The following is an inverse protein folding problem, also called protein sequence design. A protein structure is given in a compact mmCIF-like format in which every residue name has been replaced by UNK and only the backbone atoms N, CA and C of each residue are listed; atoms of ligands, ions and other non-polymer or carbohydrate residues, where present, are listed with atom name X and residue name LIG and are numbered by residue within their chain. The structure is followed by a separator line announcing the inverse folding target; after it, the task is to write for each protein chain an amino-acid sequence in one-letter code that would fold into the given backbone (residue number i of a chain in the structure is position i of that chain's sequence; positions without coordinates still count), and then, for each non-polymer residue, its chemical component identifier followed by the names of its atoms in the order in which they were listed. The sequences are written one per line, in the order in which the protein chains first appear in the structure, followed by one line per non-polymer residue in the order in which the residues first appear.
data_IF_639015089989
#
_entry.id   IF_639015089989
#
_cell.length_a   1.000
_cell.length_b   1.000
_cell.length_c   1.000
_cell.angle_alpha   90.00
_cell.angle_beta   90.00
_cell.angle_gamma   90.00
#
_symmetry.space_group_name_H-M   'P 1'
#
loop_
_entity.id
_entity.type
_entity.pdbx_description
1 polymer ?
#
# COMPACT_ATOMS: atom_id res chain seq x y z
N UNK A 1 -35.57 11.96 7.90
CA UNK A 1 -34.60 11.97 9.20
C UNK A 1 -36.06 10.54 10.30
N UNK A 2 -37.16 11.10 10.57
CA UNK A 2 -38.19 10.30 11.03
C UNK A 2 -38.22 9.25 11.26
N UNK A 3 -38.36 8.79 9.96
CA UNK A 3 -39.13 7.15 9.51
C UNK A 3 -37.81 6.51 9.72
N UNK A 4 -36.50 6.78 9.39
CA UNK A 4 -34.97 5.47 9.84
C UNK A 4 -35.21 4.71 11.23
N UNK A 5 -35.44 5.25 12.55
CA UNK A 5 -36.10 5.02 13.82
C UNK A 5 -37.23 4.15 13.57
N UNK A 6 -38.53 4.22 13.30
CA UNK A 6 -39.42 4.07 13.11
C UNK A 6 -38.94 2.46 11.80
N UNK A 7 -38.79 2.63 10.99
CA UNK A 7 -38.23 1.22 10.04
C UNK A 7 -37.40 0.55 10.68
N UNK A 8 -36.47 0.71 11.68
CA UNK A 8 -36.08 -0.10 12.44
C UNK A 8 -36.35 -0.91 13.32
N UNK A 9 -37.20 0.01 14.25
CA UNK A 9 -37.67 -0.74 15.20
C UNK A 9 -39.14 -1.89 14.11
N UNK A 10 -39.96 -1.17 13.29
CA UNK A 10 -40.50 -2.00 12.52
C UNK A 10 -39.76 -3.55 12.16
N UNK A 11 -38.57 -3.36 12.01
CA UNK A 11 -37.82 -4.45 10.99
C UNK A 11 -37.10 -4.99 11.81
N UNK A 12 -37.03 -4.97 13.14
CA UNK A 12 -36.34 -5.98 14.05
C UNK A 12 -37.52 -7.37 14.92
N UNK A 13 -39.35 -5.88 15.58
CA UNK A 13 -40.31 -6.70 15.31
C UNK A 13 -40.48 -7.94 14.34
N UNK A 14 -40.95 -7.41 13.31
CA UNK A 14 -41.77 -8.46 12.14
C UNK A 14 -40.47 -9.45 11.69
N UNK A 15 -39.14 -9.49 11.79
CA UNK A 15 -37.80 -10.62 11.82
C UNK A 15 -38.30 -11.33 12.86
N UNK A 16 -38.28 -11.04 14.13
CA UNK A 16 -38.49 -11.81 15.19
C UNK A 16 -40.02 -12.29 15.06
N UNK A 17 -40.90 -12.05 14.45
CA UNK A 17 -42.50 -12.98 14.12
C UNK A 17 -42.18 -13.81 12.91
N UNK A 18 -40.77 -13.88 12.28
CA UNK A 18 -40.25 -14.76 11.28
C UNK A 18 -41.06 -14.03 9.69
N UNK A 19 -41.05 -12.74 9.66
CA UNK A 19 -41.30 -12.35 8.40
C UNK A 19 -40.22 -12.48 7.47
N UNK A 20 -40.22 -12.34 6.32
CA UNK A 20 -39.01 -12.24 5.47
C UNK A 20 -38.99 -10.69 5.12
N UNK A 21 -37.44 -10.36 4.44
CA UNK A 21 -37.15 -9.42 4.19
C UNK A 21 -38.09 -8.34 3.08
N UNK A 22 -38.79 -9.20 2.14
CA UNK A 22 -39.39 -8.55 1.17
C UNK A 22 -41.14 -8.42 1.88
N UNK A 23 -41.29 -8.95 2.47
CA UNK A 23 -42.88 -8.69 2.98
C UNK A 23 -42.70 -7.89 4.31
N UNK A 24 -41.32 -7.56 4.96
CA UNK A 24 -41.63 -6.46 5.84
C UNK A 24 -41.45 -4.82 5.12
N UNK A 25 -40.71 -5.05 3.83
CA UNK A 25 -40.25 -4.00 3.19
C UNK A 25 -41.70 -3.54 3.03
N UNK A 26 -42.70 -4.57 1.83
CA UNK A 26 -43.89 -4.16 1.27
C UNK A 26 -44.88 -3.43 2.51
N UNK A 27 -45.00 -4.33 3.36
CA UNK A 27 -45.69 -4.31 4.43
C UNK A 27 -45.47 -2.38 5.31
N UNK A 28 -44.14 -2.11 5.44
CA UNK A 28 -43.83 -0.83 5.83
C UNK A 28 -44.32 -0.26 5.05
N UNK A 29 -44.30 -0.13 3.87
CA UNK A 29 -44.45 0.70 2.34
C UNK A 29 -46.55 0.56 2.67
N UNK A 30 -46.98 -0.47 2.82
CA UNK A 30 -48.60 -0.03 2.96
C UNK A 30 -48.60 0.61 4.29
N UNK A 31 -48.28 0.40 5.37
CA UNK A 31 -48.73 1.28 6.52
C UNK A 31 -48.09 2.44 7.33
N UNK A 32 -47.24 2.80 6.33
CA UNK A 32 -46.49 4.27 6.79
C UNK A 32 -46.10 5.00 5.60
N UNK A 33 -46.61 4.54 4.49
CA UNK A 33 -45.92 5.24 3.35
C UNK A 33 -47.08 5.01 2.19
N UNK A 34 -48.14 4.87 2.40
CA UNK A 34 -49.26 4.29 1.56
C UNK A 34 -49.37 5.77 0.51
N UNK A 35 -49.62 5.03 -0.70
CA UNK A 35 -49.45 6.08 -2.46
C UNK A 35 -48.45 6.43 -2.65
N UNK A 36 -46.89 6.04 -2.22
CA UNK A 36 -45.92 5.85 -2.83
C UNK A 36 -45.89 5.31 -4.26
N UNK A 37 -45.36 5.89 -5.16
CA UNK A 37 -45.15 5.08 -6.36
C UNK A 37 -43.32 4.04 -5.82
N UNK A 38 -43.68 2.86 -6.62
CA UNK A 38 -42.19 2.10 -7.03
C UNK A 38 -41.37 3.13 -7.02
N UNK A 39 -40.88 4.08 -7.61
CA UNK A 39 -39.70 4.86 -7.75
C UNK A 39 -39.71 5.57 -6.48
N UNK A 40 -40.42 5.84 -6.14
CA UNK A 40 -40.43 7.02 -4.41
C UNK A 40 -40.12 6.04 -3.22
N UNK A 41 -40.80 4.68 -3.67
CA UNK A 41 -39.93 4.01 -2.58
C UNK A 41 -38.19 3.64 -2.84
N UNK A 42 -38.40 3.28 -4.13
CA UNK A 42 -36.64 3.21 -4.11
C UNK A 42 -35.91 3.91 -3.84
N UNK A 43 -36.08 5.34 -3.67
CA UNK A 43 -35.61 6.51 -3.79
C UNK A 43 -35.18 6.57 -2.20
N UNK A 44 -36.36 6.06 -1.09
CA UNK A 44 -36.92 6.03 0.55
C UNK A 44 -35.30 5.00 0.75
N UNK A 45 -35.49 3.58 0.17
CA UNK A 45 -34.79 2.49 0.57
C UNK A 45 -33.29 3.46 0.13
N UNK A 46 -33.08 3.47 -1.06
CA UNK A 46 -31.52 3.69 -1.51
C UNK A 46 -31.37 5.34 -0.30
N UNK A 47 -32.19 5.91 0.20
CA UNK A 47 -32.08 7.16 1.23
C UNK A 47 -31.29 6.45 2.44
N UNK A 48 -32.06 5.06 2.94
CA UNK A 48 -32.27 4.45 3.91
C UNK A 48 -30.54 3.66 3.78
N UNK A 49 -30.15 3.28 2.74
CA UNK A 49 -29.39 2.73 2.63
C UNK A 49 -27.89 3.35 3.03
N UNK A 50 -27.55 4.84 2.26
CA UNK A 50 -26.73 5.64 2.40
C UNK A 50 -26.69 5.67 3.71
N UNK A 51 -27.55 6.09 4.45
CA UNK A 51 -27.71 6.54 5.91
C UNK A 51 -26.77 5.24 6.67
N UNK A 52 -27.22 4.15 6.63
CA UNK A 52 -26.65 3.15 7.01
C UNK A 52 -25.02 3.11 6.73
N UNK A 53 -24.42 3.09 5.36
CA UNK A 53 -23.48 3.29 5.31
C UNK A 53 -22.64 4.16 5.68
N UNK A 54 -22.99 5.70 6.02
CA UNK A 54 -22.67 6.75 6.78
C UNK A 54 -22.51 6.32 8.08
N UNK A 55 -22.79 5.73 8.77
CA UNK A 55 -22.83 4.85 10.19
C UNK A 55 -22.08 3.89 10.65
N UNK A 56 -21.31 3.32 9.38
CA UNK A 56 -20.37 2.54 9.25
C UNK A 56 -19.24 2.95 9.29
N UNK A 57 -18.92 4.12 8.37
CA UNK A 57 -18.34 5.17 8.14
C UNK A 57 -17.85 5.94 9.14
N UNK A 58 -18.15 6.58 10.24
CA UNK A 58 -18.51 6.77 11.46
C UNK A 58 -18.26 5.41 12.66
N UNK A 59 -18.14 4.36 12.34
CA UNK A 59 -17.85 3.79 12.94
C UNK A 59 -16.55 3.76 12.79
N UNK A 60 -16.01 3.38 12.03
CA UNK A 60 -15.09 3.38 11.58
C UNK A 60 -13.36 4.79 11.96
N UNK A 61 -14.28 5.55 11.93
CA UNK A 61 -13.35 6.56 12.18
C UNK A 61 -13.30 6.89 13.48
N UNK A 62 -14.55 5.92 14.52
CA UNK A 62 -14.41 5.56 15.74
C UNK A 62 -13.58 4.75 16.41
N UNK A 63 -13.47 3.66 15.68
CA UNK A 63 -12.53 2.66 16.00
C UNK A 63 -11.26 3.31 15.54
N UNK A 64 -10.71 3.54 14.46
CA UNK A 64 -9.72 4.48 14.59
C UNK A 64 -9.25 5.12 15.91
N UNK A 65 -10.18 6.16 16.10
CA UNK A 65 -9.96 7.08 17.20
C UNK A 65 -9.63 6.57 18.65
N UNK A 66 -10.73 5.01 18.58
CA UNK A 66 -10.32 4.60 20.12
C UNK A 66 -9.00 3.76 20.06
N UNK A 67 -8.57 3.03 19.17
CA UNK A 67 -7.69 2.18 18.85
C UNK A 67 -6.13 2.93 20.07
N UNK A 68 -5.82 3.46 20.18
CA UNK A 68 -4.49 3.43 21.17
C UNK A 68 -5.14 3.55 22.17
N UNK A 69 -6.46 4.07 22.95
CA UNK A 69 -7.01 3.72 24.37
C UNK A 69 -7.41 2.69 24.59
N UNK A 70 -8.38 1.50 23.70
CA UNK A 70 -8.66 0.28 23.84
C UNK A 70 -7.36 -0.91 23.71
N UNK A 71 -6.48 -0.68 22.83
CA UNK A 71 -5.50 -1.21 22.64
C UNK A 71 -3.76 -1.04 23.61
N UNK A 72 -3.43 -1.75 24.43
CA UNK A 72 -2.16 -1.43 24.85
C UNK A 72 -0.89 -1.66 24.41
N UNK A 73 -0.62 -0.76 23.15
CA UNK A 73 0.44 -0.95 22.22
C UNK A 73 1.64 -1.05 22.89
N UNK A 74 1.94 -1.45 24.10
CA UNK A 74 3.44 -1.63 24.91
C UNK A 74 3.23 -2.92 25.57
N UNK A 75 1.94 -3.63 25.13
CA UNK A 75 1.33 -4.63 26.94
C UNK A 75 2.31 -5.89 26.03
N UNK A 76 1.38 -7.29 26.22
CA UNK A 76 1.77 -8.74 26.20
C UNK A 76 1.41 -8.30 24.17
N UNK A 77 2.22 -8.78 23.77
CA UNK A 77 2.19 -9.27 21.96
C UNK A 77 2.88 -7.84 21.11
N UNK A 78 3.18 -6.63 21.78
CA UNK A 78 3.77 -5.48 21.64
C UNK A 78 5.77 -6.27 21.29
N UNK A 79 6.37 -5.20 20.46
CA UNK A 79 7.08 -5.93 19.92
C UNK A 79 8.40 -5.16 21.25
N UNK A 80 8.16 -3.86 21.79
CA UNK A 80 8.84 -3.47 23.20
C UNK A 80 8.75 -4.91 24.49
N UNK A 81 7.55 -5.33 24.67
CA UNK A 81 7.65 -6.72 25.16
C UNK A 81 8.27 -7.79 24.98
N UNK A 82 8.16 -7.89 23.79
CA UNK A 82 8.73 -9.14 23.19
C UNK A 82 10.55 -8.74 23.05
N UNK A 83 11.10 -7.70 23.01
CA UNK A 83 12.40 -6.96 23.47
C UNK A 83 12.79 -7.42 24.63
N UNK A 84 11.71 -7.09 25.10
CA UNK A 84 12.43 -7.24 27.28
C UNK A 84 12.64 -8.48 27.50
N UNK A 85 11.43 -9.39 26.73
CA UNK A 85 11.16 -10.95 26.61
C UNK A 85 12.82 -11.68 26.50
N UNK A 86 13.02 -10.69 25.55
CA UNK A 86 14.16 -11.76 24.74
C UNK A 86 15.50 -11.28 25.65
N UNK A 87 15.57 -9.92 26.17
CA UNK A 87 16.62 -9.37 26.66
C UNK A 87 16.98 -10.38 27.93
N UNK A 88 16.18 -10.93 28.73
CA UNK A 88 15.47 -11.23 30.38
C UNK A 88 15.98 -12.74 30.03
N UNK A 89 15.45 -13.36 29.15
CA UNK A 89 15.90 -14.32 29.06
C UNK A 89 17.57 -14.92 28.46
N UNK A 90 17.97 -13.75 27.82
CA UNK A 90 19.51 -13.83 27.51
C UNK A 90 19.66 -14.39 26.14
N UNK A 91 18.50 -14.22 25.62
CA UNK A 91 18.49 -14.79 23.96
C UNK A 91 18.71 -14.10 22.50
N UNK A 92 19.31 -12.44 22.91
CA UNK A 92 19.52 -11.53 22.23
C UNK A 92 20.57 -11.95 21.00
N UNK A 93 21.62 -12.38 21.30
CA UNK A 93 22.45 -12.93 20.17
C UNK A 93 21.44 -14.07 19.30
N UNK A 94 20.82 -15.01 20.09
CA UNK A 94 20.68 -15.89 18.69
C UNK A 94 19.09 -15.42 18.12
N UNK A 95 18.29 -14.21 18.87
CA UNK A 95 17.72 -13.06 17.94
C UNK A 95 18.43 -12.24 17.07
N UNK A 96 19.33 -12.25 17.17
CA UNK A 96 20.17 -11.43 16.04
C UNK A 96 20.69 -12.42 15.05
N UNK A 97 21.11 -13.46 14.90
CA UNK A 97 21.51 -14.37 13.99
C UNK A 97 19.92 -14.48 13.04
N UNK A 98 18.68 -14.96 13.94
CA UNK A 98 17.81 -15.37 13.20
C UNK A 98 16.86 -14.11 12.15
N UNK A 99 17.13 -12.59 12.96
CA UNK A 99 16.93 -11.70 12.14
C UNK A 99 17.69 -11.57 10.80
N UNK A 100 19.11 -11.62 10.39
CA UNK A 100 19.83 -11.92 9.53
C UNK A 100 19.10 -12.42 8.41
N UNK A 101 18.26 -13.33 8.39
CA UNK A 101 17.43 -14.25 7.01
C UNK A 101 16.26 -14.29 7.50
N UNK A 102 15.64 -13.88 8.68
CA UNK A 102 13.72 -13.61 9.25
C UNK A 102 13.82 -12.37 8.10
N UNK A 103 12.66 -12.43 7.17
CA UNK A 103 11.63 -11.23 6.78
C UNK A 103 10.41 -11.71 6.88
N UNK A 104 9.07 -10.57 6.84
CA UNK A 104 7.98 -11.01 6.42
C UNK A 104 7.60 -10.62 5.73
N UNK A 105 6.38 -10.80 4.61
CA UNK A 105 6.29 -10.18 3.48
C UNK A 105 4.59 -10.08 3.58
N UNK A 106 4.20 -9.16 3.93
CA UNK A 106 2.70 -8.49 3.64
C UNK A 106 2.67 -7.92 2.48
N UNK A 107 1.60 -8.55 1.39
CA UNK A 107 0.58 -8.29 -0.09
C UNK A 107 -0.05 -7.48 0.18
N UNK A 108 0.05 -6.73 -0.64
CA UNK A 108 -0.82 -5.61 -0.99
C UNK A 108 -1.68 -6.04 -2.12
N UNK A 109 -3.14 -6.36 -1.31
CA UNK A 109 -4.43 -7.46 -2.86
C UNK A 109 -5.11 -6.16 -3.37
N UNK A 110 -5.71 -6.26 -4.28
CA UNK A 110 -6.87 -5.39 -4.44
C UNK A 110 -8.33 -6.41 -4.19
N UNK A 111 -8.77 -5.43 -3.33
CA UNK A 111 -9.94 -6.37 -2.97
C UNK A 111 -11.35 -5.38 -2.94
N UNK A 112 -12.15 -5.15 -3.59
CA UNK A 112 -13.30 -4.50 -4.33
C UNK A 112 -13.85 -4.28 -3.59
N UNK A 113 -14.73 -4.72 -2.30
CA UNK A 113 -15.42 -4.43 -1.45
C UNK A 113 -15.42 -3.40 -0.03
N UNK A 114 -14.14 -2.66 0.33
CA UNK A 114 -13.70 -2.12 1.05
C UNK A 114 -12.90 -0.90 0.75
N UNK A 115 -12.69 -0.32 -0.35
CA UNK A 115 -12.66 0.82 -1.29
C UNK A 115 -13.71 2.14 -1.13
N UNK A 116 -13.29 2.87 -0.08
CA UNK A 116 -14.03 4.22 0.11
C UNK A 116 -13.35 4.50 -0.90
N UNK A 117 -13.98 5.63 -1.80
CA UNK A 117 -12.98 6.85 -2.83
C UNK A 117 -12.43 7.53 -1.82
N UNK A 118 -10.83 8.23 -2.38
CA UNK A 118 -10.01 9.27 -1.43
C UNK A 118 -11.06 10.12 -0.73
N UNK A 119 -11.66 10.80 -1.15
CA UNK A 119 -12.88 11.80 -0.50
C UNK A 119 -13.53 11.22 0.43
N UNK A 120 -13.58 9.88 1.00
CA UNK A 120 -14.10 10.02 1.86
C UNK A 120 -13.25 8.88 2.91
N UNK A 121 -11.96 8.13 2.42
CA UNK A 121 -10.72 8.20 3.35
C UNK A 121 -10.49 9.66 3.83
N UNK A 122 -10.10 10.47 3.32
CA UNK A 122 -10.09 11.90 4.08
C UNK A 122 -10.78 12.61 4.88
N UNK A 123 -12.35 12.18 4.73
CA UNK A 123 -12.71 12.44 5.91
C UNK A 123 -13.15 11.62 7.13
N UNK A 124 -13.02 10.24 6.94
CA UNK A 124 -12.83 9.51 8.09
C UNK A 124 -11.80 10.10 8.81
N UNK A 125 -10.51 10.47 8.49
CA UNK A 125 -8.87 10.89 8.69
C UNK A 125 -9.43 11.78 9.66
N UNK A 126 -10.15 12.73 9.01
CA UNK A 126 -10.01 14.24 9.96
C UNK A 126 -11.07 14.29 10.98
N UNK A 127 -12.22 13.16 10.96
CA UNK A 127 -13.14 13.22 11.42
C UNK A 127 -12.47 12.33 12.84
N UNK A 128 -11.10 10.90 12.41
CA UNK A 128 -10.69 10.44 13.46
C UNK A 128 -9.83 11.75 14.25
N UNK A 129 -9.41 12.41 13.79
CA UNK A 129 -8.66 13.36 14.30
C UNK A 129 -9.21 14.46 15.30
N UNK A 130 -10.64 14.94 14.68
CA UNK A 130 -11.76 15.70 15.90
C UNK A 130 -12.18 14.91 16.86
N UNK A 131 -12.35 13.52 16.85
CA UNK A 131 -13.05 12.58 17.79
C UNK A 131 -11.64 12.51 18.99
N UNK A 132 -10.51 12.07 18.65
CA UNK A 132 -9.00 11.80 19.54
C UNK A 132 -9.27 13.20 19.92
N UNK A 133 -9.35 14.67 19.59
CA UNK A 133 -9.13 16.02 20.12
C UNK A 133 -10.49 16.23 20.86
N UNK A 134 -12.15 15.70 20.97
CA UNK A 134 -13.14 15.96 21.26
C UNK A 134 -13.27 17.26 20.72
N UNK A 135 -13.08 17.26 19.32
CA UNK A 135 -13.61 18.79 19.05
C UNK A 135 -14.91 18.67 18.33
N UNK A 136 -16.10 18.75 19.29
CA UNK A 136 -17.47 18.45 18.38
C UNK A 136 -18.12 19.81 17.80
N UNK A 137 -17.50 20.73 17.13
CA UNK A 137 -17.76 21.31 16.15
C UNK A 137 -16.63 20.87 14.74
N UNK A 138 -15.86 20.26 14.61
CA UNK A 138 -15.50 19.84 13.42
C UNK A 138 -16.11 18.97 13.15
N UNK A 139 -16.23 17.86 14.05
CA UNK A 139 -17.32 16.19 14.24
C UNK A 139 -18.26 16.79 13.23
N UNK A 140 -18.92 17.69 13.68
CA UNK A 140 -20.10 17.84 13.21
C UNK A 140 -20.50 18.22 11.82
N UNK A 141 -19.45 19.41 11.77
CA UNK A 141 -19.23 19.81 10.19
C UNK A 141 -18.52 18.56 9.37
N UNK A 142 -17.36 17.65 9.75
CA UNK A 142 -17.46 16.61 8.72
C UNK A 142 -18.45 15.71 8.63
N UNK A 143 -19.19 15.08 9.48
CA UNK A 143 -20.57 14.44 9.28
C UNK A 143 -21.78 15.15 8.27
N UNK A 144 -21.63 16.49 8.32
CA UNK A 144 -22.36 17.02 7.50
C UNK A 144 -21.92 16.98 6.10
N UNK A 145 -20.18 17.26 5.86
CA UNK A 145 -19.36 16.95 4.44
C UNK A 145 -19.88 15.58 4.04
N UNK A 146 -19.54 14.16 5.21
CA UNK A 146 -20.00 12.94 4.70
C UNK A 146 -21.53 12.71 4.16
N UNK A 147 -22.62 13.23 4.57
CA UNK A 147 -24.06 14.03 4.46
C UNK A 147 -23.94 14.24 2.99
N UNK A 148 -22.90 14.94 2.45
CA UNK A 148 -23.60 15.41 1.18
C UNK A 148 -22.14 14.72 -0.21
N UNK A 149 -21.48 13.89 0.73
CA UNK A 149 -20.01 13.29 -0.61
C UNK A 149 -20.75 11.78 -0.80
N UNK A 150 -21.08 11.60 -1.83
CA UNK A 150 -21.65 10.62 -2.90
C UNK A 150 -20.17 9.41 -2.25
N UNK A 151 -20.61 8.50 -1.53
CA UNK A 151 -19.92 6.91 -1.16
C UNK A 151 -20.18 6.25 -2.25
N UNK A 152 -20.32 6.27 -3.24
CA UNK A 152 -20.19 5.35 -4.23
C UNK A 152 -19.06 5.81 -5.58
N UNK A 153 -18.44 5.32 -6.34
CA UNK A 153 -18.22 5.54 -7.63
C UNK A 153 -19.64 4.78 -8.43
N UNK A 154 -19.97 6.02 -9.26
CA UNK A 154 -20.82 5.36 -10.54
C UNK A 154 -19.89 4.63 -11.93
N UNK A 155 -18.57 4.82 -12.08
CA UNK A 155 -17.70 3.59 -12.70
C UNK A 155 -17.05 2.55 -12.14
N UNK A 156 -16.75 1.93 -12.85
CA UNK A 156 -15.62 0.71 -12.24
C UNK A 156 -14.28 1.35 -11.99
N UNK A 157 -14.13 0.97 -10.90
CA UNK A 157 -12.50 1.23 -10.90
C UNK A 157 -11.38 0.24 -12.03
N UNK A 158 -10.66 1.18 -12.63
CA UNK A 158 -9.43 0.39 -13.43
C UNK A 158 -8.29 0.13 -12.14
N UNK A 159 -7.90 -1.22 -13.32
CA UNK A 159 -6.75 -2.08 -11.78
C UNK A 159 -5.39 -1.01 -11.59
N UNK A 160 -5.48 0.17 -12.67
CA UNK A 160 -4.47 1.64 -12.29
C UNK A 160 -5.58 2.06 -10.95
N UNK A 161 -6.54 2.63 -11.30
CA UNK A 161 -7.11 3.21 -9.82
C UNK A 161 -7.46 2.30 -8.94
N UNK A 162 -7.31 1.27 -8.75
CA UNK A 162 -6.89 0.39 -7.80
C UNK A 162 -5.34 0.37 -6.83
N UNK A 163 -4.75 0.46 -8.16
CA UNK A 163 -3.21 0.59 -7.62
C UNK A 163 -2.72 1.87 -6.89
N UNK A 164 -3.42 2.73 -7.37
CA UNK A 164 -3.13 4.42 -6.92
C UNK A 164 -3.98 4.32 -5.50
N UNK A 165 -5.13 3.60 -5.53
CA UNK A 165 -6.08 3.42 -3.60
C UNK A 165 -5.01 3.05 -2.96
N UNK A 166 -4.56 2.04 -3.28
CA UNK A 166 -3.17 1.29 -2.36
C UNK A 166 -2.09 2.16 -1.98
N UNK A 167 -1.71 2.72 -3.07
CA UNK A 167 -0.44 2.97 -3.16
C UNK A 167 -0.58 4.30 -2.24
N UNK A 168 -1.58 4.94 -1.80
CA UNK A 168 -1.83 5.81 -1.12
C UNK A 168 -1.35 5.30 0.56
N UNK A 169 -2.21 3.98 0.94
CA UNK A 169 -1.78 3.18 1.91
C UNK A 169 -0.33 3.47 2.33
N UNK A 170 0.24 2.52 1.02
CA UNK A 170 1.74 2.44 1.26
C UNK A 170 2.69 4.31 1.68
N UNK A 171 2.23 5.22 0.95
CA UNK A 171 2.45 6.72 1.72
C UNK A 171 2.68 6.96 3.07
N UNK A 172 1.08 7.13 3.39
CA UNK A 172 0.24 7.47 3.96
C UNK A 172 0.21 6.60 6.03
N UNK A 173 0.69 5.08 5.27
CA UNK A 173 0.79 4.47 6.71
C UNK A 173 1.86 3.27 6.80
N UNK A 174 2.21 2.87 5.96
CA UNK A 174 3.59 1.95 5.72
C UNK A 174 4.87 2.56 5.70
N UNK A 175 5.06 3.54 5.00
CA UNK A 175 6.47 4.46 5.18
C UNK A 175 6.89 4.75 6.71
N UNK A 176 5.74 4.96 6.94
CA UNK A 176 6.06 5.36 8.37
C UNK A 176 5.88 4.56 9.32
N UNK A 177 4.98 3.20 9.68
CA UNK A 177 4.72 1.92 9.76
C UNK A 177 6.31 1.69 10.56
N UNK A 178 6.04 1.23 9.24
CA UNK A 178 7.51 0.00 8.61
C UNK A 178 9.24 0.57 9.26
N UNK A 179 9.33 1.83 8.67
CA UNK A 179 10.09 2.39 9.72
C UNK A 179 10.64 2.78 10.94
N UNK A 180 9.14 2.59 11.63
CA UNK A 180 9.07 3.20 13.35
C UNK A 180 9.80 1.99 14.00
N UNK A 181 9.08 0.50 13.09
CA UNK A 181 9.29 -0.88 13.67
C UNK A 181 10.62 -1.03 13.35
N UNK A 182 11.33 -0.76 12.53
CA UNK A 182 12.59 -1.33 12.05
C UNK A 182 13.57 -0.31 13.06
N UNK A 183 13.41 1.21 13.14
CA UNK A 183 14.06 1.98 14.40
C UNK A 183 13.82 1.12 15.82
N UNK A 184 12.90 1.26 16.01
CA UNK A 184 12.63 0.34 17.02
C UNK A 184 13.73 -0.78 17.53
N UNK A 185 13.07 -2.01 17.06
CA UNK A 185 13.95 -3.11 17.04
C UNK A 185 15.52 -2.62 16.64
N UNK A 186 16.22 -1.91 15.74
CA UNK A 186 17.87 -1.22 15.71
C UNK A 186 17.63 -0.71 17.27
N UNK A 187 17.33 -0.01 17.94
CA UNK A 187 17.80 0.78 18.94
C UNK A 187 17.58 -0.46 20.32
N UNK A 188 17.11 -1.73 20.11
CA UNK A 188 16.83 -2.67 21.06
C UNK A 188 17.69 -3.79 21.05
N UNK A 189 18.73 -3.80 19.68
CA UNK A 189 19.44 -4.75 19.37
C UNK A 189 21.09 -4.18 19.66
N UNK A 190 21.84 -4.42 20.97
CA UNK A 190 22.82 -3.97 21.43
C UNK A 190 23.94 -4.48 20.42
N UNK A 191 24.33 -3.30 19.68
CA UNK A 191 25.81 -3.36 18.97
C UNK A 191 25.40 -3.78 17.48
N UNK A 192 23.96 -4.06 17.34
CA UNK A 192 23.83 -4.59 16.05
C UNK A 192 24.83 -3.11 15.00
N UNK A 193 25.06 -4.02 13.84
CA UNK A 193 25.94 -3.16 13.12
C UNK A 193 25.42 -3.50 11.15
N UNK A 194 24.42 -4.42 11.70
CA UNK A 194 23.57 -5.25 9.76
C UNK A 194 22.28 -4.09 9.49
N UNK A 195 22.04 -4.77 8.50
CA UNK A 195 20.69 -3.76 7.64
C UNK A 195 19.60 -4.69 8.27
N UNK A 196 18.67 -4.65 8.74
CA UNK A 196 17.32 -4.87 9.35
C UNK A 196 16.24 -5.19 7.37
N UNK A 197 16.19 -6.22 7.81
CA UNK A 197 15.23 -5.97 6.39
C UNK A 197 14.24 -6.99 6.85
N UNK A 198 13.41 -6.87 7.72
CA UNK A 198 12.65 -7.34 8.14
C UNK A 198 11.01 -7.59 7.86
N UNK A 199 10.91 -6.24 6.75
CA UNK A 199 9.81 -6.25 5.80
C UNK A 199 9.75 -5.83 4.61
N UNK A 200 9.11 -6.97 3.82
CA UNK A 200 9.35 -7.09 2.73
C UNK A 200 7.93 -6.67 1.80
N UNK A 201 7.78 -5.65 1.36
CA UNK A 201 6.38 -5.32 1.00
C UNK A 201 6.32 -6.15 -0.54
N UNK A 202 5.08 -6.90 -0.47
CA UNK A 202 4.63 -7.22 -1.74
C UNK A 202 3.15 -6.31 -2.64
N UNK A 203 2.78 -6.35 -3.65
CA UNK A 203 2.01 -5.65 -4.82
C UNK A 203 1.47 -6.48 -5.73
N UNK A 204 0.04 -6.56 -5.74
CA UNK A 204 -0.51 -7.28 -6.37
C UNK A 204 -1.06 -6.42 -7.32
N UNK A 205 -1.89 -5.23 -7.56
CA UNK A 205 -2.70 -4.43 -8.19
C UNK A 205 -1.75 -4.11 -9.07
N UNK A 206 -2.13 -3.84 -10.65
CA UNK A 206 -1.42 -3.73 -11.80
C UNK A 206 -0.43 -5.31 -12.42
N UNK A 207 -0.10 -5.83 -11.38
CA UNK A 207 0.86 -6.85 -11.69
C UNK A 207 0.17 -8.69 -11.77
N UNK A 208 -1.51 -8.16 -10.89
CA UNK A 208 -2.42 -9.34 -11.40
C UNK A 208 -2.92 -9.77 -12.19
N UNK A 209 -2.24 -10.64 -13.06
CA UNK A 209 -3.38 -11.11 -14.69
C UNK A 209 -3.93 -12.67 -14.54
N UNK A 210 -3.96 -12.93 -13.45
CA UNK A 210 -4.88 -14.03 -13.22
C UNK A 210 -6.71 -13.92 -13.03
N UNK A 211 -6.76 -14.44 -14.70
CA UNK A 211 -8.72 -14.10 -14.50
C UNK A 211 -8.28 -12.57 -14.77
N UNK A 212 -8.09 -11.28 -14.60
CA UNK A 212 -8.22 -9.95 -14.95
C UNK A 212 -7.10 -9.94 -16.55
N UNK A 213 -8.24 -9.52 -17.19
CA UNK A 213 -7.84 -9.37 -19.21
C UNK A 213 -7.61 -7.73 -18.81
N UNK A 214 -8.17 -6.73 -17.98
CA UNK A 214 -7.92 -5.73 -17.73
C UNK A 214 -6.58 -4.86 -17.59
N UNK A 215 -5.74 -6.49 -16.75
CA UNK A 215 -4.20 -5.95 -16.26
C UNK A 215 -3.50 -6.35 -17.44
N UNK A 216 -3.00 -5.16 -18.00
CA UNK A 216 -2.21 -5.28 -19.45
C UNK A 216 -1.03 -4.57 -18.73
N UNK A 217 0.38 -4.72 -20.08
CA UNK A 217 1.30 -4.67 -19.44
C UNK A 217 1.82 -2.93 -19.35
N UNK A 218 1.00 -2.12 -20.00
CA UNK A 218 1.29 -1.14 -20.05
C UNK A 218 0.48 -0.31 -18.48
N UNK A 219 -0.19 -0.98 -17.81
CA UNK A 219 -0.76 -0.69 -16.54
C UNK A 219 0.37 -1.27 -15.47
N UNK A 220 1.00 -2.32 -15.75
CA UNK A 220 1.86 -2.81 -14.95
C UNK A 220 3.06 -1.83 -14.80
N UNK A 221 3.79 -1.68 -16.18
CA UNK A 221 4.66 -0.44 -15.79
C UNK A 221 4.01 1.15 -15.28
N UNK A 222 3.34 1.39 -15.54
CA UNK A 222 2.83 2.73 -15.34
C UNK A 222 2.71 2.68 -13.73
N UNK A 223 2.19 1.68 -13.09
CA UNK A 223 2.10 1.01 -11.68
C UNK A 223 3.36 0.77 -10.75
N UNK A 224 4.25 0.22 -11.49
CA UNK A 224 6.26 0.07 -11.25
C UNK A 224 6.50 2.10 -11.10
N UNK A 225 6.41 2.37 -11.91
CA UNK A 225 6.72 3.79 -12.41
C UNK A 225 5.82 4.55 -10.71
N UNK A 226 4.74 4.81 -10.81
CA UNK A 226 4.01 5.43 -9.52
C UNK A 226 4.69 4.87 -8.40
N UNK A 227 4.74 3.70 -7.92
CA UNK A 227 5.22 3.30 -7.03
C UNK A 227 6.77 3.92 -6.47
N UNK A 228 7.34 3.71 -7.46
CA UNK A 228 8.59 4.39 -7.68
C UNK A 228 8.57 6.16 -6.95
N UNK A 229 8.06 6.81 -7.93
CA UNK A 229 7.86 8.35 -7.44
C UNK A 229 7.25 8.54 -6.26
N UNK A 230 6.20 7.60 -5.92
CA UNK A 230 5.32 8.04 -4.57
C UNK A 230 7.02 7.86 -3.60
N UNK A 231 7.65 6.72 -3.77
CA UNK A 231 8.81 6.32 -2.54
C UNK A 231 9.57 8.04 -2.72
N UNK A 232 10.66 8.20 -4.02
CA UNK A 232 11.07 9.51 -4.18
C UNK A 232 10.39 10.46 -3.21
N UNK A 233 9.19 10.80 -3.37
CA UNK A 233 8.29 11.93 -2.73
C UNK A 233 8.52 11.62 -1.13
N UNK A 234 8.38 10.33 -0.98
CA UNK A 234 8.34 9.77 1.09
C UNK A 234 10.19 10.11 1.23
N UNK A 235 11.26 9.83 0.81
CA UNK A 235 12.29 10.50 0.91
C UNK A 235 12.66 11.92 0.65
N UNK A 236 12.31 12.56 -0.09
CA UNK A 236 11.90 14.17 -0.48
C UNK A 236 11.59 14.73 0.67
N UNK A 237 10.48 14.20 1.13
CA UNK A 237 9.94 14.96 2.53
C UNK A 237 10.96 14.48 3.78
N UNK A 238 11.34 13.59 3.93
CA UNK A 238 12.14 13.27 5.05
C UNK A 238 13.52 13.76 5.16
N UNK A 239 14.02 14.55 3.93
CA UNK A 239 15.28 15.17 3.66
C UNK A 239 14.81 16.54 3.92
N UNK A 240 13.93 16.80 3.39
CA UNK A 240 13.25 18.29 4.30
C UNK A 240 12.81 18.25 5.38
N UNK A 241 12.88 17.50 6.33
CA UNK A 241 12.61 17.40 7.71
C UNK A 241 14.13 17.23 8.44
N UNK A 242 15.40 16.55 7.60
CA UNK A 242 16.39 16.03 8.20
C UNK A 242 17.15 17.79 7.88
N UNK A 243 16.86 18.30 6.81
CA UNK A 243 17.91 19.63 6.60
C UNK A 243 17.53 20.92 7.11
N UNK A 244 15.86 20.90 7.93
CA UNK A 244 15.19 21.56 8.27
C UNK A 244 15.53 21.12 10.32
N UNK A 245 16.28 20.20 10.86
CA UNK A 245 16.81 20.07 11.85
C UNK A 245 18.92 20.13 11.81
N UNK A 246 19.27 19.81 11.32
CA UNK A 246 20.19 19.73 10.77
C UNK A 246 21.14 20.45 9.92
N UNK A 247 21.23 22.03 10.35
CA UNK A 247 21.80 23.22 9.76
C UNK A 247 23.17 23.49 9.54
N UNK A 248 23.91 22.29 10.33
CA UNK A 248 25.64 22.72 9.96
C UNK A 248 26.18 22.98 9.04
N UNK A 249 26.92 23.85 8.98
CA UNK A 249 28.12 23.54 7.67
C UNK A 249 28.17 22.70 7.46
N UNK A 250 28.57 22.51 5.91
CA UNK A 250 29.23 21.43 5.61
C UNK A 250 27.55 20.20 5.20
N UNK A 251 27.30 20.12 6.22
CA UNK A 251 26.16 18.90 6.48
C UNK A 251 24.86 19.51 5.17
N UNK A 252 24.55 20.53 6.06
CA UNK A 252 23.51 21.27 5.17
C UNK A 252 23.40 21.10 4.05
N UNK A 253 24.34 21.63 3.19
CA UNK A 253 24.72 21.85 1.93
C UNK A 253 24.92 20.32 1.02
N UNK A 254 25.39 19.21 1.76
CA UNK A 254 25.19 17.99 1.41
C UNK A 254 23.74 17.61 1.80
N UNK A 255 22.79 17.96 2.42
CA UNK A 255 21.71 17.02 2.73
C UNK A 255 20.67 18.30 1.23
N UNK A 256 21.33 19.47 0.74
CA UNK A 256 20.70 20.46 -0.10
C UNK A 256 21.46 19.33 -1.22
N UNK A 257 21.68 19.42 -1.71
CA UNK A 257 22.41 18.25 -2.89
C UNK A 257 21.87 16.92 -2.98
N UNK A 258 21.60 16.71 -2.18
CA UNK A 258 20.50 15.19 -2.35
C UNK A 258 19.17 15.42 -2.27
N UNK A 259 18.97 16.48 -1.28
CA UNK A 259 17.55 16.66 -1.62
C UNK A 259 17.21 17.36 -3.08
N UNK A 260 18.14 17.97 -3.53
CA UNK A 260 18.42 18.73 -5.39
C UNK A 260 18.10 17.13 -6.38
N UNK A 261 18.98 15.59 -5.73
CA UNK A 261 19.06 15.14 -6.76
C UNK A 261 17.91 14.57 -6.78
N UNK A 262 17.25 14.28 -5.41
CA UNK A 262 15.60 13.41 -5.48
C UNK A 262 14.68 14.28 -6.22
N UNK A 263 14.94 15.66 -6.10
CA UNK A 263 13.63 16.52 -6.68
C UNK A 263 14.09 16.57 -8.33
N UNK A 264 15.40 16.46 -8.60
CA UNK A 264 15.45 16.43 -10.31
C UNK A 264 14.85 14.65 -10.98
N UNK A 265 14.59 13.77 -9.72
CA UNK A 265 14.54 12.40 -10.55
C UNK A 265 12.75 12.58 -10.19
N UNK A 266 12.16 13.05 -9.58
CA UNK A 266 10.77 13.49 -9.42
C UNK A 266 10.35 14.53 -10.40
N UNK A 267 10.82 15.73 -10.58
CA UNK A 267 10.24 16.54 -11.57
C UNK A 267 10.70 16.24 -13.21
N UNK A 268 11.74 15.75 -13.54
CA UNK A 268 12.43 15.69 -14.59
C UNK A 268 12.64 14.58 -15.19
N UNK A 269 11.99 12.90 -14.02
CA UNK A 269 12.49 12.41 -14.55
C UNK A 269 13.70 11.74 -15.27
N UNK A 270 14.84 12.60 -14.54
CA UNK A 270 15.89 12.11 -14.07
C UNK A 270 16.41 10.87 -13.86
N UNK A 271 17.37 10.05 -14.53
CA UNK A 271 17.79 8.73 -13.91
C UNK A 271 17.80 8.29 -12.70
N UNK A 272 17.17 7.57 -11.76
CA UNK A 272 17.85 7.35 -10.34
C UNK A 272 18.86 6.56 -10.15
N UNK A 273 19.55 7.28 -9.09
CA UNK A 273 20.86 6.80 -8.88
C UNK A 273 20.86 6.53 -7.28
N UNK A 274 20.41 5.06 -7.02
CA UNK A 274 20.43 4.54 -5.90
C UNK A 274 21.38 4.32 -4.88
N UNK A 275 22.57 4.06 -5.56
CA UNK A 275 23.84 3.82 -5.17
C UNK A 275 24.55 5.50 -4.33
N UNK A 276 24.02 6.31 -5.18
CA UNK A 276 24.67 7.86 -4.96
C UNK A 276 23.81 8.07 -3.87
N UNK A 277 22.43 8.05 -3.69
CA UNK A 277 21.99 8.25 -2.87
C UNK A 277 22.03 7.75 -1.60
N UNK A 278 22.38 6.61 -2.00
CA UNK A 278 23.03 6.06 -0.21
C UNK A 278 23.92 6.07 -0.17
N UNK A 279 25.51 6.05 -1.10
CA UNK A 279 26.58 6.58 -0.56
C UNK A 279 26.69 8.04 0.22
N UNK A 280 25.75 9.15 -0.30
CA UNK A 280 25.94 10.20 0.27
C UNK A 280 25.12 10.48 1.76
N UNK A 281 24.22 9.78 1.88
CA UNK A 281 23.54 9.56 3.20
C UNK A 281 24.34 8.94 4.54
N UNK A 282 25.28 8.07 4.16
CA UNK A 282 26.34 7.25 4.76
C UNK A 282 27.40 8.08 4.64
N UNK A 283 27.47 9.80 4.33
CA UNK A 283 28.89 10.98 4.26
C UNK A 283 28.36 11.43 5.25
N UNK A 284 26.59 12.16 5.01
CA UNK A 284 25.97 12.67 6.45
C UNK A 284 26.14 12.02 7.33
N UNK A 285 25.80 10.83 7.84
CA UNK A 285 26.14 9.88 9.01
C UNK A 285 27.51 10.35 9.67
N UNK A 286 28.69 10.16 8.43
CA UNK A 286 30.27 9.77 9.00
C UNK A 286 30.21 11.44 9.57
N UNK A 287 29.79 12.25 8.57
CA UNK A 287 30.21 13.66 9.34
C UNK A 287 29.85 14.32 10.19
N UNK A 288 28.13 13.89 10.44
CA UNK A 288 27.47 13.91 11.60
C UNK A 288 28.68 13.15 13.30
N UNK A 289 29.39 12.24 12.47
CA UNK A 289 29.93 11.45 14.34
C UNK A 289 31.14 11.69 14.57
N UNK A 290 31.80 12.61 13.40
CA UNK A 290 33.29 12.99 13.18
C UNK A 290 33.41 14.35 13.55
N UNK A 291 32.60 15.72 13.12
CA UNK A 291 32.98 16.43 12.92
C UNK A 291 31.49 17.14 14.54
N UNK A 292 30.00 16.78 14.08
CA UNK A 292 29.16 17.56 14.59
C UNK A 292 29.18 16.66 16.47
N UNK A 293 29.85 15.72 17.06
CA UNK A 293 29.75 15.28 18.23
C UNK A 293 28.21 13.94 18.37
N UNK A 294 27.72 13.84 17.11
CA UNK A 294 26.75 12.74 16.53
C UNK A 294 25.59 13.53 16.42
N UNK A 295 25.36 14.52 17.23
CA UNK A 295 23.88 14.96 17.27
C UNK A 295 22.95 15.08 16.28
N UNK A 296 22.17 14.32 16.28
CA UNK A 296 20.91 14.21 15.07
C UNK A 296 21.30 13.28 14.29
N UNK A 297 22.26 12.08 14.69
CA UNK A 297 22.59 10.58 13.98
C UNK A 297 21.11 10.05 13.71
N UNK A 298 20.21 9.90 15.21
CA UNK A 298 18.80 9.28 14.88
C UNK A 298 18.31 9.36 13.85
N UNK A 299 17.99 10.57 13.38
CA UNK A 299 17.51 11.01 12.06
C UNK A 299 17.95 10.39 10.93
N UNK A 300 19.15 10.47 10.85
CA UNK A 300 19.63 9.88 9.68
C UNK A 300 19.45 8.34 9.74
N UNK A 301 19.90 8.12 10.58
CA UNK A 301 19.85 6.50 10.76
C UNK A 301 18.20 5.85 10.63
N UNK A 302 17.13 6.74 10.96
CA UNK A 302 15.93 6.44 10.92
C UNK A 302 15.40 6.21 9.10
N UNK A 303 16.42 7.10 8.48
CA UNK A 303 15.93 7.42 7.43
C UNK A 303 16.84 6.23 6.37
N UNK A 304 17.96 6.07 6.97
CA UNK A 304 18.52 4.79 6.04
C UNK A 304 17.78 3.62 6.82
N UNK A 305 17.33 3.24 7.88
CA UNK A 305 16.51 2.30 7.78
C UNK A 305 15.25 1.77 6.95
N UNK A 306 14.68 3.12 6.98
CA UNK A 306 13.71 3.26 5.51
C UNK A 306 14.69 3.14 3.84
N UNK A 307 15.51 3.69 3.75
CA UNK A 307 15.90 3.65 2.66
C UNK A 307 16.54 1.77 2.62
N UNK A 308 16.68 1.17 3.54
CA UNK A 308 17.15 -0.15 3.87
C UNK A 308 15.94 -1.04 3.25
N UNK A 309 14.71 -0.95 3.77
CA UNK A 309 13.26 -1.46 3.84
C UNK A 309 12.62 -1.10 2.08
N UNK A 310 12.82 0.02 1.72
CA UNK A 310 12.27 0.15 0.66
C UNK A 310 12.81 0.13 -0.61
N UNK A 311 14.34 0.97 -0.70
CA UNK A 311 14.95 0.75 -1.87
C UNK A 311 14.85 1.78 -3.06
N UNK A 312 14.60 1.66 -4.02
CA UNK A 312 14.11 2.16 -5.23
C UNK A 312 12.78 1.64 -5.37
N UNK A 313 11.81 0.89 -4.97
CA UNK A 313 10.86 0.16 -5.70
C UNK A 313 9.19 0.40 -4.75
N UNK A 314 9.58 0.70 -3.68
CA UNK A 314 8.60 0.80 -2.60
C UNK A 314 8.13 -0.66 -2.13
N UNK A 315 7.92 -1.47 -3.13
CA UNK A 315 6.58 -2.59 -2.57
C UNK A 315 7.25 -3.46 -3.91
N UNK A 316 7.05 -4.56 -3.95
CA UNK A 316 7.46 -5.42 -5.64
C UNK A 316 6.79 -5.80 -5.67
N UNK A 317 6.31 -5.66 -7.19
CA UNK A 317 5.16 -6.01 -7.82
C UNK A 317 5.25 -7.71 -8.16
N UNK A 318 4.40 -8.30 -7.88
CA UNK A 318 4.21 -9.83 -7.96
C UNK A 318 3.05 -9.64 -9.47
N UNK A 319 4.29 -10.82 -10.31
CA UNK A 319 3.27 -10.70 -11.90
C UNK A 319 2.36 -11.80 -11.99
N UNK A 320 1.26 -11.90 -11.86
CA UNK A 320 0.65 -13.44 -11.59
C UNK A 320 0.16 -13.37 -13.30
N UNK A 321 0.19 -14.77 -13.39
CA UNK A 321 -0.43 -15.28 -14.51
C UNK A 321 -0.87 -16.62 -14.81
N UNK A 322 -2.02 -17.24 -15.68
CA UNK A 322 -2.43 -18.48 -15.49
C UNK A 322 -1.31 -19.38 -16.03
N UNK A 323 -0.50 -20.58 -15.68
CA UNK A 323 0.39 -21.61 -16.05
C UNK A 323 0.14 -21.84 -17.63
N UNK A 324 -1.38 -22.00 -17.90
CA UNK A 324 -1.59 -22.38 -19.04
C UNK A 324 -1.65 -21.52 -20.05
N UNK A 325 -1.30 -20.05 -19.74
CA UNK A 325 -1.44 -18.85 -20.47
C UNK A 325 0.10 -19.05 -20.89
N UNK A 326 1.14 -19.20 -19.53
CA UNK A 326 2.80 -19.17 -20.20
C UNK A 326 3.31 -20.39 -20.67
N UNK A 327 2.45 -21.95 -20.51
CA UNK A 327 3.04 -22.52 -21.59
C UNK A 327 2.65 -22.56 -23.00
N UNK A 328 1.12 -22.29 -22.87
CA UNK A 328 1.57 -21.80 -24.86
C UNK A 328 2.08 -21.07 -25.50
N UNK A 329 2.29 -19.41 -24.34
CA UNK A 329 3.21 -18.73 -24.96
C UNK A 329 4.85 -19.01 -25.53
N UNK A 330 5.03 -20.20 -24.36
CA UNK A 330 6.58 -20.92 -24.47
C UNK A 330 6.42 -22.09 -25.63
N UNK A 331 5.26 -22.41 -25.66
CA UNK A 331 5.29 -23.68 -26.92
C UNK A 331 5.19 -22.79 -28.03
N UNK A 332 3.92 -21.91 -28.35
CA UNK A 332 4.39 -21.34 -29.56
C UNK A 332 5.59 -20.43 -30.13
N UNK A 333 6.55 -19.84 -28.89
CA UNK A 333 8.18 -19.59 -29.02
C UNK A 333 8.86 -20.39 -29.49
N UNK A 334 8.64 -21.48 -29.20
CA UNK A 334 9.27 -23.09 -29.22
C UNK A 334 8.90 -23.18 -31.17
N UNK A 335 7.91 -23.78 -31.44
CA UNK A 335 7.29 -23.36 -32.65
C UNK A 335 7.89 -22.39 -33.73
N UNK A 336 7.73 -21.16 -33.75
CA UNK A 336 8.50 -20.17 -34.14
C UNK A 336 9.91 -20.50 -34.44
N UNK A 337 10.65 -20.99 -33.26
CA UNK A 337 12.22 -20.94 -33.45
C UNK A 337 12.19 -22.13 -33.91
N UNK A 338 11.68 -23.21 -34.33
CA UNK A 338 11.99 -24.46 -34.84
C UNK A 338 12.96 -25.04 -33.51
N UNK A 339 12.26 -25.13 -32.27
CA UNK A 339 13.19 -25.85 -31.27
C UNK A 339 11.90 -27.12 -30.92
N UNK A 340 12.27 -27.44 -29.98
CA UNK A 340 11.32 -28.85 -29.03
C UNK A 340 10.71 -27.61 -27.70
N UNK A 341 9.39 -28.25 -27.67
CA UNK A 341 9.01 -27.68 -26.32
C UNK A 341 9.97 -27.71 -24.99
N UNK A 342 10.40 -26.72 -24.20
CA UNK A 342 10.96 -26.60 -23.14
C UNK A 342 10.57 -27.45 -22.09
N UNK A 343 11.23 -28.20 -21.51
CA UNK A 343 10.66 -28.84 -20.32
C UNK A 343 11.36 -28.50 -19.02
N UNK A 344 12.76 -28.05 -19.05
CA UNK A 344 13.39 -27.52 -17.81
C UNK A 344 13.27 -25.92 -17.81
N UNK A 345 13.20 -25.09 -16.74
CA UNK A 345 13.51 -23.83 -16.48
C UNK A 345 14.87 -23.36 -17.26
N UNK A 346 15.72 -24.01 -17.35
CA UNK A 346 17.34 -24.12 -18.11
C UNK A 346 16.78 -23.88 -19.55
N UNK A 347 15.84 -24.26 -20.30
CA UNK A 347 15.66 -24.20 -21.40
C UNK A 347 14.38 -23.53 -21.60
N UNK A 348 13.47 -22.84 -20.92
CA UNK A 348 12.82 -21.92 -20.92
C UNK A 348 13.78 -20.34 -20.98
N UNK A 349 14.42 -20.62 -20.29
CA UNK A 349 15.75 -19.10 -20.12
C UNK A 349 16.39 -19.04 -21.64
N UNK A 350 16.68 -20.25 -22.15
CA UNK A 350 17.48 -20.28 -23.37
C UNK A 350 16.59 -19.94 -24.15
N UNK A 351 15.30 -20.37 -24.35
CA UNK A 351 14.27 -20.07 -25.63
C UNK A 351 13.81 -18.52 -24.98
N UNK A 352 13.72 -17.97 -24.21
CA UNK A 352 13.64 -16.75 -23.82
C UNK A 352 14.66 -15.75 -24.39
N UNK A 353 16.02 -16.07 -24.43
CA UNK A 353 17.10 -15.39 -24.43
C UNK A 353 17.48 -15.59 -25.99
N UNK A 354 16.80 -16.64 -26.70
CA UNK A 354 16.77 -16.67 -28.49
C UNK A 354 15.75 -15.70 -29.07
N UNK A 355 14.46 -14.94 -28.51
CA UNK A 355 13.36 -14.42 -28.69
C UNK A 355 13.87 -13.09 -29.34
N UNK A 356 13.97 -12.73 -30.44
CA UNK A 356 14.03 -11.58 -30.95
C UNK A 356 13.37 -10.48 -30.84
N UNK A 357 12.10 -10.74 -30.54
CA UNK A 357 10.88 -9.99 -30.27
C UNK A 357 9.69 -10.01 -31.19
N UNK A 358 10.11 -10.85 -32.43
CA UNK A 358 8.81 -10.99 -33.62
C UNK A 358 7.84 -11.66 -32.76
N UNK A 359 7.01 -10.87 -32.98
CA UNK A 359 5.03 -11.51 -32.32
C UNK A 359 4.70 -12.82 -32.98
N UNK A 360 3.62 -13.53 -32.63
CA UNK A 360 3.30 -14.57 -33.37
C UNK A 360 2.37 -13.96 -33.83
N UNK A 361 1.55 -13.19 -33.66
CA UNK A 361 0.36 -12.52 -34.61
C UNK A 361 -0.62 -13.26 -33.35
N UNK A 362 -0.47 -13.43 -32.36
CA UNK A 362 -1.45 -13.69 -31.10
C UNK A 362 -1.16 -12.72 -30.04
N UNK A 363 -2.30 -11.99 -29.74
CA UNK A 363 -2.65 -10.94 -29.08
C UNK A 363 -1.93 -11.05 -27.45
N UNK A 364 -2.82 -12.22 -26.84
CA UNK A 364 -2.71 -12.99 -25.40
C UNK A 364 -1.14 -13.87 -25.38
N UNK A 365 -0.66 -14.71 -26.47
CA UNK A 365 0.40 -14.84 -26.67
C UNK A 365 1.68 -13.58 -26.39
N UNK A 366 1.60 -12.85 -27.64
CA UNK A 366 2.45 -11.90 -27.53
C UNK A 366 2.73 -10.99 -26.03
N UNK A 367 1.27 -10.53 -25.56
CA UNK A 367 1.19 -9.98 -24.28
C UNK A 367 2.40 -10.91 -23.00
N UNK A 368 1.67 -11.86 -23.26
CA UNK A 368 2.38 -12.85 -21.83
C UNK A 368 3.92 -13.17 -22.42
N UNK A 369 4.35 -13.11 -23.89
CA UNK A 369 5.98 -12.66 -23.88
C UNK A 369 6.53 -11.70 -23.64
N UNK A 370 6.03 -10.57 -23.91
CA UNK A 370 6.44 -8.81 -23.39
C UNK A 370 6.46 -9.20 -22.33
N UNK A 371 5.80 -9.59 -21.22
CA UNK A 371 5.95 -9.44 -20.08
C UNK A 371 7.61 -9.68 -19.34
N UNK A 372 7.97 -10.49 -19.54
CA UNK A 372 9.60 -10.89 -19.63
C UNK A 372 10.15 -9.73 -19.72
N UNK A 373 10.22 -9.11 -21.12
CA UNK A 373 10.31 -7.61 -21.29
C UNK A 373 10.13 -6.64 -20.04
N UNK A 374 8.97 -6.33 -19.91
CA UNK A 374 8.54 -5.28 -18.36
C UNK A 374 8.81 -5.69 -17.72
N UNK A 375 9.42 -7.08 -16.90
CA UNK A 375 10.16 -7.76 -15.68
C UNK A 375 11.47 -6.62 -15.60
N UNK A 376 12.00 -7.16 -17.02
CA UNK A 376 13.65 -6.21 -16.99
C UNK A 376 13.34 -4.58 -16.92
N UNK A 377 12.66 -4.26 -17.64
CA UNK A 377 12.54 -2.82 -17.83
C UNK A 377 12.19 -2.37 -16.55
N UNK A 378 11.18 -2.70 -15.67
CA UNK A 378 10.94 -2.57 -13.92
C UNK A 378 12.43 -2.87 -13.54
N UNK A 379 12.68 -3.48 -13.76
CA UNK A 379 13.95 -3.99 -12.83
C UNK A 379 15.54 -3.26 -13.26
N UNK A 380 15.40 -2.58 -14.12
CA UNK A 380 16.12 -1.59 -14.84
C UNK A 380 16.05 -0.33 -13.87
N UNK A 381 14.67 0.09 -13.74
CA UNK A 381 14.42 1.51 -12.80
C UNK A 381 13.82 1.53 -11.52
N UNK A 382 13.70 0.01 -11.16
CA UNK A 382 13.34 0.30 -9.87
C UNK A 382 13.89 -1.11 -8.54
N UNK A 383 15.53 -1.28 -9.53
CA UNK A 383 16.63 -2.29 -8.94
C UNK A 383 15.43 -3.60 -9.09
N UNK A 384 16.23 -5.24 -9.13
CA UNK A 384 15.86 -6.20 -9.33
C UNK A 384 14.69 -6.61 -8.49
N UNK A 385 14.55 -6.44 -7.34
CA UNK A 385 13.81 -6.52 -6.33
C UNK A 385 12.15 -5.51 -6.32
N UNK A 386 12.08 -4.78 -7.19
CA UNK A 386 11.19 -4.64 -8.14
C UNK A 386 10.48 -5.03 -8.80
N UNK A 387 10.38 -5.97 -9.04
CA UNK A 387 9.46 -7.17 -9.97
C UNK A 387 10.28 -8.40 -10.11
N UNK A 388 10.13 -9.10 -9.26
CA UNK A 388 10.98 -10.46 -8.80
C UNK A 388 10.60 -11.63 -9.16
N UNK A 389 9.35 -11.76 -8.58
CA UNK A 389 8.77 -12.49 -8.92
C UNK A 389 7.28 -12.59 -10.02
N UNK A 390 7.44 -14.10 -10.49
CA UNK A 390 6.21 -14.30 -11.72
C UNK A 390 5.28 -15.60 -11.29
#
# INVERSE_FOLDING_TARGET
GIFIPVLNEYCLNRLAEGHSPKEIVEQFFEEYKDGENEQEQMDFLFKVIQYIERQVVLVDALEDAAYSKLNNLSGKGSLSEFMIRMERAGNLNELMNRLQVFSIRPVLTAHPTQFYPGRVLAIITDLTDAIQANDLTAIRMYLKQLGKTPLFQKTKPTPYDEAINLIWYLQNVFYQSAGDITAEMRRSLPNWDGTLNLINLGFWPGGDRDGNPFVRLDTTLQVAGRLRDVLLQCYYQDLRRLRRRISFSGVYEELMDIEKMVLKCIRHQEKWDFVKFHSALHKVLSDLYEQHDGIFVELVLELLDRVALFGSHFASIDIRQDRREIKRAFDALAQQLGVDEPETPGELFALQAAWDGTLTGDDRIDDTLRSFRVIREIQAKNVPKGAHRY
#
